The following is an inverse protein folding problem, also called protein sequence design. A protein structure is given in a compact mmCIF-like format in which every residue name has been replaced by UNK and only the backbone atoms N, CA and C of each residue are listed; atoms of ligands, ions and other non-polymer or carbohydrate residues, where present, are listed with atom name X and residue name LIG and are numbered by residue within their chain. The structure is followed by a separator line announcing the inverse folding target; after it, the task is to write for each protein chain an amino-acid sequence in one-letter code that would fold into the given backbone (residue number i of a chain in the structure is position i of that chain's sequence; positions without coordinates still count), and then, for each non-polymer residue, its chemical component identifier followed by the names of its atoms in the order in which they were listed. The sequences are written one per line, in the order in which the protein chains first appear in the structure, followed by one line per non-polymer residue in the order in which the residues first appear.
data_IF_840911721682
#
_entry.id   IF_840911721682
#
_cell.length_a   1.000
_cell.length_b   1.000
_cell.length_c   1.000
_cell.angle_alpha   90.00
_cell.angle_beta   90.00
_cell.angle_gamma   90.00
#
_symmetry.space_group_name_H-M   'P 1'
#
loop_
_entity.id
_entity.type
_entity.pdbx_description
1 polymer ?
#
# COMPACT_ATOMS: atom_id res chain seq x y z
N UNK A 1 14.80 -16.31 2.09
CA UNK A 1 15.26 -15.64 3.26
C UNK A 1 14.30 -14.16 3.35
N UNK A 2 14.34 -14.43 4.82
CA UNK A 2 13.46 -13.04 5.19
C UNK A 2 14.20 -11.31 5.24
N UNK A 3 13.64 -10.84 4.72
CA UNK A 3 13.99 -8.84 4.32
C UNK A 3 12.96 -8.86 4.96
N UNK A 4 14.21 -7.70 6.04
CA UNK A 4 12.89 -5.88 6.55
C UNK A 4 13.18 -5.21 5.48
N UNK A 5 12.14 -4.83 5.07
CA UNK A 5 12.03 -3.53 4.25
C UNK A 5 11.36 -2.67 4.13
N UNK A 6 10.58 -1.26 3.50
CA UNK A 6 9.81 -0.59 3.54
C UNK A 6 9.10 -0.51 2.64
N UNK A 7 7.56 -0.55 2.37
CA UNK A 7 6.91 -0.74 1.34
C UNK A 7 5.78 0.03 1.44
N UNK A 8 4.84 0.62 0.37
CA UNK A 8 3.52 0.67 0.52
C UNK A 8 2.14 -0.13 0.72
N UNK A 9 1.18 0.01 1.90
CA UNK A 9 -0.19 -0.48 2.31
C UNK A 9 -1.07 0.04 2.13
N UNK A 10 -1.73 -0.32 1.27
CA UNK A 10 -3.02 0.51 0.65
C UNK A 10 -4.39 -0.66 1.57
N UNK A 11 -5.33 0.26 2.15
CA UNK A 11 -6.67 -0.20 2.19
C UNK A 11 -7.58 0.10 1.60
N UNK A 12 -8.02 -0.42 0.66
CA UNK A 12 -9.07 -0.13 -0.21
C UNK A 12 -10.48 -0.28 0.35
N UNK A 13 -12.09 0.02 -0.46
CA UNK A 13 -13.07 -0.47 0.15
C UNK A 13 -13.34 -0.43 -1.15
N UNK A 14 -14.72 -1.11 -1.73
CA UNK A 14 -15.70 -1.08 -2.76
C UNK A 14 -16.42 0.21 -2.25
N UNK A 15 -16.90 0.48 -3.61
CA UNK A 15 -17.41 1.90 -3.39
C UNK A 15 -18.90 1.90 -2.97
N UNK A 16 -19.38 1.06 -3.99
CA UNK A 16 -21.04 0.08 -3.45
C UNK A 16 -21.12 -0.64 -2.23
N UNK A 17 -20.13 -1.11 -1.52
CA UNK A 17 -20.12 -1.35 -0.15
C UNK A 17 -18.69 -1.07 0.79
N UNK A 18 -18.96 -0.69 1.36
CA UNK A 18 -17.67 0.44 1.98
C UNK A 18 -17.16 -0.44 3.25
N UNK A 19 -17.66 -1.43 3.70
CA UNK A 19 -17.50 -2.34 4.74
C UNK A 19 -17.21 -3.24 4.62
N UNK A 20 -16.51 -3.50 2.95
CA UNK A 20 -15.77 -4.74 2.67
C UNK A 20 -14.58 -4.00 1.75
N UNK A 21 -13.30 -4.67 2.84
CA UNK A 21 -12.60 -3.67 3.19
C UNK A 21 -10.92 -4.98 1.96
N UNK A 22 -10.10 -4.21 1.14
CA UNK A 22 -9.10 -5.29 0.64
C UNK A 22 -7.72 -4.77 0.86
N UNK A 23 -6.42 -5.13 1.39
CA UNK A 23 -5.31 -4.88 2.07
C UNK A 23 -4.54 -5.06 0.26
N UNK A 24 -4.08 -4.63 0.03
CA UNK A 24 -2.29 -4.04 -1.13
C UNK A 24 -1.23 -3.50 -0.53
N UNK A 25 -0.50 -4.86 -0.74
CA UNK A 25 1.16 -4.17 -0.94
C UNK A 25 1.61 -4.43 -1.73
N UNK A 26 2.49 -3.17 -2.07
CA UNK A 26 3.76 -2.14 -2.89
C UNK A 26 5.01 -3.15 -2.91
N UNK A 27 4.92 -4.35 -3.76
CA UNK A 27 5.70 -5.69 -3.28
C UNK A 27 7.56 -4.77 -4.38
N UNK A 28 6.83 -4.00 -5.38
CA UNK A 28 6.96 -3.60 -6.52
C UNK A 28 8.38 -2.24 -6.57
N UNK A 29 7.66 -1.24 -5.46
CA UNK A 29 8.22 -0.37 -5.12
C UNK A 29 8.98 -0.24 -3.39
N UNK A 30 10.19 -0.62 -3.35
CA UNK A 30 10.72 -0.84 -1.62
C UNK A 30 11.67 0.07 -1.64
N UNK A 31 11.79 1.01 -0.73
CA UNK A 31 12.21 2.04 0.10
C UNK A 31 13.37 1.27 1.09
N UNK A 32 14.35 2.06 2.09
CA UNK A 32 15.11 1.80 2.72
C UNK A 32 14.77 2.72 3.83
N UNK A 33 13.84 3.24 4.64
CA UNK A 33 13.76 4.05 5.31
C UNK A 33 12.21 4.38 5.27
N UNK A 34 11.08 4.86 6.37
CA UNK A 34 10.45 5.82 6.48
C UNK A 34 9.96 6.70 5.59
N UNK A 35 11.45 7.51 5.84
CA UNK A 35 11.58 9.13 5.07
C UNK A 35 11.81 9.25 3.60
N UNK A 36 12.44 7.86 3.27
CA UNK A 36 12.84 8.06 1.66
C UNK A 36 10.98 7.74 1.46
N UNK A 37 10.71 6.66 1.84
CA UNK A 37 8.78 6.63 1.29
C UNK A 37 8.09 7.93 1.88
N UNK A 38 8.13 8.42 2.83
CA UNK A 38 7.36 9.65 2.62
C UNK A 38 7.87 10.91 1.95
N UNK A 39 9.02 11.13 1.46
CA UNK A 39 9.59 11.82 0.57
C UNK A 39 8.79 11.23 -0.73
N UNK A 40 9.06 10.16 -1.10
CA UNK A 40 8.29 10.06 -2.14
C UNK A 40 6.70 10.18 -2.44
N UNK A 41 5.57 9.95 -1.53
CA UNK A 41 4.78 10.05 -1.46
C UNK A 41 4.72 11.87 -1.65
N UNK A 42 5.58 12.76 -0.94
CA UNK A 42 5.25 13.78 -0.93
C UNK A 42 5.87 14.66 -2.58
N UNK A 43 6.35 13.94 -2.96
CA UNK A 43 6.66 14.02 -4.50
C UNK A 43 5.58 13.86 -5.35
N UNK A 44 5.27 12.43 -5.06
CA UNK A 44 4.07 11.67 -5.95
C UNK A 44 2.89 11.36 -5.72
N UNK A 45 2.38 11.79 -4.69
CA UNK A 45 0.98 11.14 -3.57
C UNK A 45 -0.14 11.29 -4.30
N UNK A 46 -0.11 12.37 -4.65
CA UNK A 46 -1.77 12.38 -5.91
C UNK A 46 -1.80 11.27 -7.28
N UNK A 47 -0.85 11.00 -8.24
CA UNK A 47 -0.29 10.55 -9.03
C UNK A 47 -0.10 8.67 -8.20
N UNK A 48 -0.09 8.38 -7.17
CA UNK A 48 0.10 7.43 -6.50
C UNK A 48 -1.34 6.84 -5.88
N UNK A 49 -1.93 8.04 -5.41
CA UNK A 49 -2.99 7.84 -4.80
C UNK A 49 -3.90 7.47 -6.18
N UNK A 50 -4.06 8.06 -7.07
CA UNK A 50 -4.87 7.91 -8.61
C UNK A 50 -4.35 6.21 -9.07
N UNK A 51 -3.13 6.44 -9.62
CA UNK A 51 -2.76 4.97 -9.83
C UNK A 51 -3.15 3.51 -8.84
N UNK A 52 -3.35 3.72 -7.48
CA UNK A 52 -3.76 2.71 -6.54
C UNK A 52 -5.03 2.62 -6.77
N UNK A 53 -6.03 3.49 -7.15
CA UNK A 53 -7.59 3.42 -7.15
C UNK A 53 -7.79 2.58 -8.55
N UNK A 54 -6.72 2.85 -9.83
CA UNK A 54 -7.16 2.53 -11.42
C UNK A 54 -6.59 0.89 -11.16
N UNK A 55 -5.77 0.64 -9.91
CA UNK A 55 -5.21 -0.61 -10.17
C UNK A 55 -5.99 -1.53 -9.68
N UNK A 56 -6.65 -0.89 -8.22
CA UNK A 56 -7.54 -1.64 -7.70
C UNK A 56 -8.52 -1.86 -8.28
N UNK A 57 -9.40 -1.35 -8.99
CA UNK A 57 -10.81 -1.12 -9.80
C UNK A 57 -9.96 -1.83 -11.10
N UNK A 58 -9.02 -2.32 -11.28
CA UNK A 58 -8.83 -3.30 -12.47
C UNK A 58 -8.86 -4.07 -12.21
N UNK A 59 -8.11 -4.88 -11.30
CA UNK A 59 -7.95 -5.76 -10.30
C UNK A 59 -9.35 -6.79 -9.75
N UNK A 60 -10.26 -5.70 -9.00
CA UNK A 60 -11.65 -6.07 -8.23
C UNK A 60 -12.50 -5.66 -9.36
N UNK A 61 -12.46 -5.41 -10.29
CA UNK A 61 -13.93 -5.25 -11.78
C UNK A 61 -14.83 -4.81 -11.03
N UNK A 62 -14.66 -3.65 -9.76
CA UNK A 62 -15.44 -2.75 -9.03
C UNK A 62 -15.20 -1.59 -8.74
N UNK A 63 -15.61 -0.60 -8.83
CA UNK A 63 -15.14 0.73 -8.02
C UNK A 63 -14.16 0.84 -6.75
N UNK A 64 -13.49 1.23 -6.59
CA UNK A 64 -12.94 0.91 -5.07
C UNK A 64 -12.29 2.85 -4.96
N UNK A 65 -12.66 2.97 -3.50
CA UNK A 65 -11.55 4.00 -3.20
C UNK A 65 -10.32 3.84 -1.48
N UNK A 66 -9.41 4.82 -1.71
CA UNK A 66 -8.75 4.11 -0.54
C UNK A 66 -9.31 5.08 0.36
N UNK A 67 -9.55 3.94 2.07
CA UNK A 67 -9.30 4.19 3.46
C UNK A 67 -8.64 4.50 3.75
N UNK A 68 -7.32 4.21 3.67
CA UNK A 68 -6.00 4.41 4.54
C UNK A 68 -4.60 3.96 3.49
N UNK A 69 -3.64 4.97 3.81
CA UNK A 69 -2.40 4.57 2.57
C UNK A 69 -1.09 4.70 3.62
N UNK A 70 -0.61 3.67 3.54
CA UNK A 70 0.43 4.07 4.32
C UNK A 70 2.14 3.54 4.27
N UNK A 71 3.66 4.20 4.83
CA UNK A 71 5.06 3.80 4.64
C UNK A 71 4.61 2.96 5.78
N UNK A 72 4.73 1.18 5.32
CA UNK A 72 4.95 -0.03 5.87
C UNK A 72 6.44 -0.56 6.20
N UNK A 73 6.82 -0.52 7.50
CA UNK A 73 8.26 -1.70 7.58
C UNK A 73 7.44 -2.50 7.60
N UNK A 74 8.26 -3.89 6.77
CA UNK A 74 7.29 -5.18 6.78
C UNK A 74 8.55 -6.45 7.15
N UNK A 75 8.52 -7.88 6.88
CA UNK A 75 9.59 -8.01 7.08
C UNK A 75 8.63 -9.71 5.98
N UNK A 76 9.41 -9.18 4.93
CA UNK A 76 8.44 -10.34 3.81
C UNK A 76 10.21 -11.50 3.33
N UNK A 77 9.59 -12.37 2.59
CA UNK A 77 10.37 -13.48 1.92
C UNK A 77 10.52 -13.64 0.47
N UNK A 78 11.23 -12.21 0.03
CA UNK A 78 11.70 -12.15 -1.77
C UNK A 78 11.50 -13.43 -2.27
N UNK A 79 11.71 -14.97 -1.73
CA UNK A 79 11.90 -16.07 -2.81
C UNK A 79 10.47 -16.58 -2.84
N UNK A 80 9.51 -15.78 -2.01
CA UNK A 80 8.44 -16.72 -1.90
C UNK A 80 7.70 -15.59 -1.06
N UNK A 81 7.05 -14.88 -2.38
CA UNK A 81 5.72 -13.69 -1.86
C UNK A 81 4.68 -13.93 -0.83
N UNK A 82 4.60 -14.22 0.67
CA UNK A 82 3.00 -14.52 1.16
C UNK A 82 2.91 -13.13 1.34
N UNK A 83 1.84 -12.94 2.13
CA UNK A 83 1.27 -11.84 3.21
C UNK A 83 2.75 -11.35 3.59
N UNK A 84 3.12 -10.26 3.71
CA UNK A 84 4.08 -9.51 4.49
C UNK A 84 3.68 -9.55 6.07
N UNK A 85 4.69 -9.29 7.05
CA UNK A 85 4.67 -9.15 8.21
C UNK A 85 4.73 -7.45 8.65
N UNK A 86 3.45 -7.03 9.16
CA UNK A 86 4.02 -5.49 9.31
C UNK A 86 4.44 -5.23 10.54
N UNK A 87 5.27 -4.72 10.47
CA UNK A 87 6.08 -4.44 11.60
C UNK A 87 6.16 -3.24 12.29
N UNK A 88 5.57 -2.27 11.92
CA UNK A 88 4.97 -0.87 12.06
C UNK A 88 5.03 -0.18 10.84
N UNK A 89 4.03 0.89 11.04
CA UNK A 89 3.64 1.54 9.81
C UNK A 89 3.71 3.50 9.92
N UNK A 90 3.72 3.89 8.93
CA UNK A 90 3.23 5.57 9.00
C UNK A 90 2.25 6.08 8.35
N UNK A 91 1.30 6.25 8.42
CA UNK A 91 -0.18 7.04 8.21
C UNK A 91 0.32 8.13 6.98
N UNK A 92 0.10 7.86 5.83
CA UNK A 92 0.49 8.92 4.66
C UNK A 92 -1.03 10.13 4.44
N UNK A 93 -2.25 8.53 4.38
CA UNK A 93 -3.36 9.55 3.87
C UNK A 93 -4.66 8.45 4.81
N UNK A 94 -5.34 8.99 5.19
CA UNK A 94 -6.63 8.15 6.18
C UNK A 94 -7.80 9.24 5.48
N UNK A 95 -9.04 8.52 5.03
CA UNK A 95 -10.27 9.03 5.08
C UNK A 95 -11.19 9.14 6.50
#
# INVERSE_FOLDING_TARGET
MNTVTFIFLATLFYVAQPEVKENLFSYALTFTSYEQCETFFDDYGDKLLNGVIDHGTQNYGQEVGIDYFACAKVKINMQMPGEPEVLGQKVMYQR
#
